data_IF_162333422075
#
_entry.id   IF_162333422075
#
_cell.length_a   1.000
_cell.length_b   1.000
_cell.length_c   1.000
_cell.angle_alpha   90.00
_cell.angle_beta   90.00
_cell.angle_gamma   90.00
#
_symmetry.space_group_name_H-M   'P 1'
#
loop_
_entity.id
_entity.type
_entity.pdbx_description
1 polymer ?
#
# COMPACT_ATOMS: atom_id res chain seq x y z
N UNK A 1 18.34 9.76 -25.97
CA UNK A 1 18.31 9.00 -24.87
C UNK A 1 17.88 10.67 -23.93
N UNK A 2 16.41 10.76 -23.73
CA UNK A 2 16.08 12.19 -22.64
C UNK A 2 16.98 12.20 -21.62
N UNK A 3 17.77 13.13 -21.26
CA UNK A 3 18.02 13.39 -20.41
C UNK A 3 17.62 14.39 -18.87
N UNK A 4 16.08 14.52 -18.86
CA UNK A 4 15.10 14.88 -18.39
C UNK A 4 15.53 14.37 -16.72
N UNK A 5 15.92 15.25 -15.96
CA UNK A 5 15.88 14.47 -14.62
C UNK A 5 14.57 14.18 -13.58
N UNK A 6 13.76 13.36 -13.72
CA UNK A 6 12.69 12.78 -14.04
C UNK A 6 12.75 13.11 -11.67
N UNK A 7 11.46 14.28 -11.41
CA UNK A 7 11.28 14.18 -9.91
C UNK A 7 10.15 12.53 -9.86
N UNK A 8 10.61 11.94 -8.91
CA UNK A 8 9.73 10.49 -8.44
C UNK A 8 9.69 10.97 -7.37
N UNK A 9 8.21 10.79 -7.37
CA UNK A 9 6.62 11.66 -6.15
C UNK A 9 6.73 10.14 -5.40
N UNK A 10 6.82 10.17 -4.00
CA UNK A 10 6.58 8.74 -3.11
C UNK A 10 4.94 9.98 -2.45
N UNK A 11 4.26 9.32 -1.84
CA UNK A 11 3.02 9.57 -1.14
C UNK A 11 2.69 8.52 -0.09
N UNK A 12 2.22 8.75 0.94
CA UNK A 12 1.91 7.93 2.01
C UNK A 12 0.97 8.60 2.65
N UNK A 13 -0.44 7.65 2.74
CA UNK A 13 -1.67 8.08 3.16
C UNK A 13 -2.62 6.88 4.22
N UNK A 14 -2.80 7.50 5.11
CA UNK A 14 -4.20 6.91 6.32
C UNK A 14 -5.02 6.83 5.55
N UNK A 15 -5.68 5.68 5.31
CA UNK A 15 -6.90 5.63 4.51
C UNK A 15 -8.29 6.13 5.84
N UNK A 16 -8.21 5.42 6.82
CA UNK A 16 -8.95 5.05 7.92
C UNK A 16 -10.58 4.59 7.15
N UNK A 17 -9.85 3.24 6.19
CA UNK A 17 -10.90 2.70 5.27
C UNK A 17 -10.65 2.84 3.57
N UNK A 18 -10.21 2.46 2.90
CA UNK A 18 -9.91 2.23 1.69
C UNK A 18 -11.39 2.77 0.47
N UNK A 19 -12.17 2.14 0.84
CA UNK A 19 -13.29 1.70 -0.19
C UNK A 19 -14.08 3.37 0.45
N UNK A 20 -13.74 4.08 1.73
CA UNK A 20 -14.76 5.49 2.04
C UNK A 20 -13.25 6.23 1.46
N UNK A 21 -12.17 6.64 1.33
CA UNK A 21 -11.29 7.39 0.66
C UNK A 21 -10.81 6.76 -0.60
N UNK A 22 -11.65 6.12 -1.32
CA UNK A 22 -11.29 5.49 -2.89
C UNK A 22 -10.57 6.53 -3.88
N UNK A 23 -11.72 8.00 -3.77
CA UNK A 23 -11.58 9.17 -4.75
C UNK A 23 -10.66 9.49 -4.38
N UNK A 24 -10.02 9.84 -2.90
CA UNK A 24 -9.18 10.44 -3.35
C UNK A 24 -7.71 9.70 -3.37
N UNK A 25 -7.77 8.65 -2.67
CA UNK A 25 -6.49 7.92 -3.47
C UNK A 25 -7.01 7.66 -4.96
N UNK A 26 -7.68 7.68 -5.70
CA UNK A 26 -7.38 7.94 -7.06
C UNK A 26 -6.86 9.01 -7.50
N UNK A 27 -7.22 10.07 -6.59
CA UNK A 27 -6.57 11.89 -7.14
C UNK A 27 -5.01 12.11 -6.40
N UNK A 28 -4.85 11.22 -5.65
CA UNK A 28 -3.33 10.64 -5.23
C UNK A 28 -2.30 10.27 -6.17
N UNK A 29 -3.13 8.92 -6.36
CA UNK A 29 -2.49 8.72 -8.06
C UNK A 29 -2.15 8.76 -9.15
N UNK A 30 -2.91 9.98 -9.52
CA UNK A 30 -2.20 10.93 -10.72
C UNK A 30 -1.40 11.70 -10.09
N UNK A 31 -0.61 12.06 -8.92
CA UNK A 31 0.17 13.02 -8.32
C UNK A 31 1.49 12.33 -8.07
N UNK A 32 1.50 11.55 -7.90
CA UNK A 32 2.44 9.98 -7.45
C UNK A 32 2.37 9.10 -8.41
N UNK A 33 4.06 8.77 -8.12
CA UNK A 33 4.55 6.96 -8.99
C UNK A 33 4.45 5.78 -7.59
N UNK A 34 4.52 6.49 -6.50
CA UNK A 34 4.40 4.94 -5.41
C UNK A 34 3.70 5.88 -4.20
N UNK A 35 2.27 4.85 -4.03
CA UNK A 35 1.73 4.91 -3.04
C UNK A 35 1.93 4.29 -1.56
N UNK A 36 1.95 4.61 -0.07
CA UNK A 36 2.11 3.73 0.82
C UNK A 36 0.55 3.89 1.21
N UNK A 37 0.34 3.65 1.42
CA UNK A 37 -1.24 2.89 2.30
C UNK A 37 -1.42 2.25 3.93
N UNK A 38 -1.88 2.76 4.54
CA UNK A 38 -2.03 2.30 6.40
C UNK A 38 -3.84 2.16 6.54
N UNK A 39 -4.06 1.59 7.18
CA UNK A 39 -5.83 1.63 7.51
C UNK A 39 -6.53 1.21 6.62
N UNK A 40 -6.06 0.28 5.83
CA UNK A 40 -6.70 -0.07 4.39
C UNK A 40 -8.27 -0.75 4.81
N UNK A 41 -7.89 -1.37 6.42
CA UNK A 41 -9.44 -2.16 6.54
C UNK A 41 -10.35 -3.36 5.88
N UNK A 42 -9.38 -3.64 4.18
CA UNK A 42 -9.72 -4.69 3.46
C UNK A 42 -9.88 -5.74 4.06
N UNK A 43 -10.86 -7.13 4.30
CA UNK A 43 -10.37 -8.74 4.52
C UNK A 43 -9.74 -9.15 3.35
N UNK A 44 -9.33 -10.86 3.79
CA UNK A 44 -8.00 -10.96 3.19
C UNK A 44 -8.46 -11.01 1.96
N UNK A 45 -9.64 -11.46 1.40
CA UNK A 45 -10.03 -11.84 0.12
C UNK A 45 -10.75 -10.00 -0.54
N UNK A 46 -10.83 -9.24 -0.05
CA UNK A 46 -10.66 -7.88 -0.97
C UNK A 46 -9.38 -7.24 -0.80
N UNK A 47 -8.45 -7.50 -0.51
CA UNK A 47 -7.00 -7.23 -1.11
C UNK A 47 -7.51 -7.03 -2.39
N UNK A 48 -7.59 -7.74 -3.42
CA UNK A 48 -7.84 -7.52 -5.12
C UNK A 48 -8.93 -5.95 -5.58
N UNK A 49 -9.10 -5.39 -4.66
CA UNK A 49 -9.95 -4.03 -4.48
C UNK A 49 -8.90 -3.44 -4.97
N UNK A 50 -7.86 -3.28 -4.17
CA UNK A 50 -6.45 -1.98 -4.58
C UNK A 50 -6.54 -2.32 -5.99
N UNK A 51 -6.66 -3.39 -6.46
CA UNK A 51 -6.12 -3.08 -8.22
C UNK A 51 -7.16 -2.53 -9.00
N UNK A 52 -8.57 -2.07 -8.51
CA UNK A 52 -9.71 -1.19 -8.92
C UNK A 52 -9.38 -0.16 -8.58
N UNK A 53 -8.80 0.39 -7.79
CA UNK A 53 -8.18 1.89 -7.59
C UNK A 53 -7.90 2.56 -8.82
N UNK A 54 -6.74 2.02 -9.35
CA UNK A 54 -6.05 2.92 -10.26
C UNK A 54 -5.66 2.01 -11.68
N UNK A 55 -5.79 2.16 -12.94
CA UNK A 55 -5.53 0.81 -13.89
C UNK A 55 -4.12 1.10 -14.22
N UNK A 56 -3.23 2.16 -14.06
CA UNK A 56 -1.86 1.94 -14.22
C UNK A 56 -1.15 1.94 -13.03
N UNK A 57 -1.56 1.12 -12.00
CA UNK A 57 -1.02 1.10 -10.98
C UNK A 57 -0.65 -0.35 -11.05
N UNK A 58 0.60 -1.30 -10.18
CA UNK A 58 0.45 -2.49 -9.23
C UNK A 58 0.19 -2.03 -8.15
N UNK A 59 -0.02 -3.38 -7.34
CA UNK A 59 -0.44 -3.23 -6.18
C UNK A 59 0.07 -4.57 -5.24
N UNK A 60 0.29 -4.40 -4.02
CA UNK A 60 0.65 -5.19 -2.96
C UNK A 60 0.03 -5.09 -1.87
N UNK A 61 -0.80 -5.69 -1.20
CA UNK A 61 -1.13 -5.12 0.30
C UNK A 61 -1.54 -6.51 1.21
N UNK A 62 -1.37 -6.19 2.46
CA UNK A 62 -2.21 -6.83 3.80
C UNK A 62 -3.15 -6.73 4.31
N UNK A 63 -4.00 -7.63 4.78
CA UNK A 63 -5.46 -7.76 5.50
C UNK A 63 -4.51 -7.64 7.10
N UNK A 64 -4.81 -6.97 8.39
CA UNK A 64 -4.79 -7.11 9.55
C UNK A 64 -5.98 -8.35 9.99
N UNK A 65 -7.08 -8.53 9.28
CA UNK A 65 -8.22 -8.77 10.10
C UNK A 65 -7.73 -10.37 10.02
N UNK A 66 -8.21 -11.00 11.13
CA UNK A 66 -7.98 -12.89 11.33
C UNK A 66 -9.50 -12.95 11.04
N UNK A 67 -9.43 -13.77 9.66
CA UNK A 67 -11.21 -14.23 9.74
C UNK A 67 -11.09 -15.57 10.31
N UNK A 68 -10.18 -16.14 10.92
CA UNK A 68 -9.87 -17.49 11.65
C UNK A 68 -11.02 -17.48 13.04
N UNK A 69 -10.94 -16.85 14.08
CA UNK A 69 -11.66 -16.14 15.23
C UNK A 69 -13.01 -16.36 15.11
N UNK A 70 -13.71 -16.33 13.81
CA UNK A 70 -15.10 -15.99 13.78
C UNK A 70 -15.49 -14.91 13.81
N UNK A 71 -16.77 -14.21 13.88
CA UNK A 71 -17.37 -13.16 14.29
C UNK A 71 -16.74 -12.22 14.55
N UNK A 72 -15.96 -11.25 13.94
CA UNK A 72 -15.51 -10.03 14.21
C UNK A 72 -15.93 -9.05 15.39
N UNK A 73 -15.93 -8.87 16.33
CA UNK A 73 -16.43 -8.73 17.26
C UNK A 73 -16.08 -7.22 17.81
N UNK A 74 -14.93 -6.31 16.35
CA UNK A 74 -14.41 -5.20 16.17
C UNK A 74 -14.51 -4.95 15.27
N UNK A 75 -14.00 -3.76 14.47
CA UNK A 75 -14.28 -2.91 13.16
C UNK A 75 -12.44 -4.18 12.69
N UNK A 76 -12.52 -4.28 11.49
CA UNK A 76 -11.22 -4.87 11.23
C UNK A 76 -10.11 -3.49 11.10
N UNK A 77 -9.41 -3.57 12.08
CA UNK A 77 -8.22 -2.09 12.10
C UNK A 77 -6.53 -3.12 11.49
N UNK A 78 -6.38 -1.73 10.90
CA UNK A 78 -5.18 -1.70 10.25
C UNK A 78 -5.14 -2.23 8.83
N UNK A 79 -4.21 -3.35 8.22
CA UNK A 79 -4.07 -3.41 7.11
C UNK A 79 -3.21 -2.17 6.55
N UNK A 80 -2.37 -2.87 5.53
CA UNK A 80 -1.50 -2.00 4.86
C UNK A 80 -0.80 -2.65 3.37
N UNK A 81 -1.10 -1.39 2.31
CA UNK A 81 -0.54 -2.05 0.91
C UNK A 81 0.16 -0.82 0.49
N UNK A 82 1.28 -1.24 -0.82
CA UNK A 82 2.05 -0.91 -1.57
C UNK A 82 1.56 -0.15 -3.23
N UNK A 83 1.22 0.51 -3.73
CA UNK A 83 0.51 0.93 -5.20
C UNK A 83 1.94 1.57 -6.00
N UNK A 84 2.13 0.89 -7.37
CA UNK A 84 2.98 1.63 -8.02
C UNK A 84 2.72 1.48 -9.22
N UNK A 85 3.47 2.70 -10.30
CA UNK A 85 3.00 3.15 -11.65
C UNK A 85 3.51 1.92 -11.83
N UNK A 86 3.12 1.30 -12.98
CA UNK A 86 3.28 -0.16 -14.06
C UNK A 86 4.54 0.60 -15.19
N UNK A 87 4.22 1.91 -15.62
CA UNK A 87 4.63 2.51 -16.86
C UNK A 87 6.29 2.89 -16.16
N UNK A 88 6.34 2.93 -15.28
CA UNK A 88 7.46 3.66 -14.67
C UNK A 88 8.55 2.53 -14.11
N UNK A 89 7.96 1.36 -13.42
CA UNK A 89 8.27 0.30 -12.22
C UNK A 89 8.31 -0.91 -13.09
N UNK A 90 9.13 -1.08 -13.90
CA UNK A 90 8.99 -2.68 -14.71
C UNK A 90 9.56 -3.68 -13.80
N UNK A 91 10.68 -3.48 -13.33
CA UNK A 91 11.11 -5.09 -12.29
C UNK A 91 10.86 -4.45 -10.88
N UNK A 92 9.60 -5.31 -10.56
CA UNK A 92 9.59 -5.21 -8.92
C UNK A 92 9.05 -6.54 -8.06
N UNK A 93 9.91 -6.75 -7.19
CA UNK A 93 9.52 -7.75 -6.44
C UNK A 93 9.06 -7.67 -5.19
N UNK A 94 7.75 -8.36 -5.07
CA UNK A 94 7.65 -8.13 -3.77
C UNK A 94 7.95 -9.12 -2.71
N UNK A 95 8.31 -8.39 -1.46
CA UNK A 95 9.45 -9.20 -0.49
C UNK A 95 8.59 -9.39 0.68
N UNK A 96 8.44 -10.96 0.57
CA UNK A 96 7.79 -11.82 2.09
C UNK A 96 8.68 -10.96 3.70
N UNK A 97 6.87 -11.06 4.23
CA UNK A 97 7.56 -10.09 5.48
C UNK A 97 6.93 -10.86 6.54
N UNK A 98 7.17 -11.10 8.08
CA UNK A 98 6.63 -11.76 8.51
C UNK A 98 5.63 -11.23 9.48
N UNK A 99 5.05 -9.81 8.92
CA UNK A 99 3.87 -9.03 9.78
C UNK A 99 3.15 -8.95 9.28
N UNK A 100 1.71 -8.54 9.36
CA UNK A 100 0.64 -8.14 9.23
C UNK A 100 0.64 -5.99 9.32
N UNK A 101 1.66 -5.41 9.81
CA UNK A 101 2.18 -4.40 9.76
C UNK A 101 2.54 -3.70 8.58
N UNK A 102 3.57 -4.51 8.09
CA UNK A 102 4.28 -3.65 7.32
C UNK A 102 4.36 -4.75 5.73
N UNK A 103 4.21 -4.04 4.88
CA UNK A 103 4.78 -4.81 2.98
C UNK A 103 5.83 -3.92 2.53
N UNK A 104 6.42 -4.75 1.16
CA UNK A 104 7.76 -4.49 1.23
C UNK A 104 7.76 -4.57 -0.43
N UNK A 105 8.33 -3.92 -0.80
CA UNK A 105 8.82 -3.95 -2.39
C UNK A 105 9.84 -3.66 -2.88
N UNK A 106 10.65 -4.42 -3.48
CA UNK A 106 12.32 -3.99 -3.56
C UNK A 106 11.74 -3.72 -5.73
N UNK A 107 12.24 -2.62 -6.14
CA UNK A 107 12.18 -1.73 -7.15
C UNK A 107 13.86 -1.81 -7.84
N UNK A 108 13.86 -2.26 -8.67
CA UNK A 108 15.11 -2.31 -9.88
C UNK A 108 15.04 -1.49 -10.49
N UNK A 109 15.04 -0.07 -10.45
CA UNK A 109 15.50 1.19 -11.36
C UNK A 109 16.75 1.82 -11.75
N UNK A 110 16.62 1.72 -13.69
CA UNK A 110 17.79 1.77 -14.13
C UNK A 110 19.20 1.31 -13.38
N UNK A 111 20.25 1.93 -12.76
CA UNK A 111 21.34 1.96 -12.12
C UNK A 111 21.44 1.89 -10.72
N UNK A 112 19.84 1.62 -10.16
CA UNK A 112 19.90 1.92 -8.70
C UNK A 112 18.72 0.78 -8.01
N UNK A 113 18.61 0.25 -7.12
CA UNK A 113 17.86 -0.62 -6.03
C UNK A 113 17.00 0.20 -5.20
N UNK A 114 15.68 0.26 -4.91
CA UNK A 114 15.08 0.68 -4.10
C UNK A 114 14.21 -0.71 -3.47
N UNK A 115 14.32 -0.43 -1.72
CA UNK A 115 13.22 -1.03 -0.78
C UNK A 115 12.28 0.01 -0.46
N UNK A 116 11.18 -0.34 -0.67
CA UNK A 116 9.81 0.45 0.17
C UNK A 116 9.07 -0.15 0.97
N UNK A 117 8.95 0.49 1.94
CA UNK A 117 7.97 -0.21 3.33
C UNK A 117 7.08 0.50 3.05
N UNK A 118 5.91 -0.31 3.18
CA UNK A 118 4.61 0.81 4.07
C UNK A 118 4.65 0.53 5.13
N UNK A 119 4.25 0.56 6.46
CA UNK A 119 4.54 0.20 7.57
C UNK A 119 3.47 1.06 8.40
N UNK A 120 2.75 0.31 9.04
CA UNK A 120 1.64 0.88 9.92
C UNK A 120 1.49 0.33 11.72
N UNK A 121 2.26 0.93 12.56
CA UNK A 121 3.23 1.12 13.93
C UNK A 121 1.54 1.48 14.60
N UNK A 122 1.95 0.35 15.83
CA UNK A 122 0.92 0.22 16.65
C UNK A 122 0.83 1.84 17.65
N UNK A 123 -0.27 2.45 17.97
CA UNK A 123 -0.42 3.62 18.67
C UNK A 123 -0.19 3.04 20.03
N UNK A 124 0.38 3.78 20.71
CA UNK A 124 -0.15 3.49 22.07
C UNK A 124 -0.96 3.57 22.63
N UNK A 125 -1.90 2.67 23.04
CA UNK A 125 -2.71 2.60 23.88
C UNK A 125 -2.59 2.86 25.56
N UNK A 126 -1.60 3.71 25.94
CA UNK A 126 -2.01 4.46 27.36
C UNK A 126 -3.33 5.09 27.61
N UNK A 127 -3.95 4.59 28.46
CA UNK A 127 -5.61 4.69 28.75
C UNK A 127 -6.88 3.57 28.23
N UNK A 128 -6.92 2.27 29.22
CA UNK A 128 -6.78 2.80 30.71
C UNK A 128 -6.69 1.02 30.93
#
# INVERSE_FOLDING_TARGET
MDNTSRNMKFTTFNCKSITKSADCVRDLCDNCDIMALQETWLLPHDVAYLGSLHSDFAYTGKSAVDTTAGCLLRRPCGGVALLWRKSIYQTVTVVSCNSDRLVAIKIDYVDCSFLFFSVYMPTDSAII
#
